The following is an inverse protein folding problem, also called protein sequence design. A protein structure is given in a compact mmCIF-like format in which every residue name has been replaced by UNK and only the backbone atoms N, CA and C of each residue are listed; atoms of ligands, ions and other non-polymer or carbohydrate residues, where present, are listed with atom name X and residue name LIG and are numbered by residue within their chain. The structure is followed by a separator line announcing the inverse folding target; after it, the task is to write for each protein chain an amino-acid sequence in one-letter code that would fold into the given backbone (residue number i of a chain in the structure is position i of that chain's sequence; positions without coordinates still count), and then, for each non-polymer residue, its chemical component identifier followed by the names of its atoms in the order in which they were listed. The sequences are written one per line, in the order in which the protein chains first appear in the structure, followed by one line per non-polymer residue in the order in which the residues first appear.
data_IF_734705267219
#
_entry.id   IF_734705267219
#
_cell.length_a   1.000
_cell.length_b   1.000
_cell.length_c   1.000
_cell.angle_alpha   90.00
_cell.angle_beta   90.00
_cell.angle_gamma   90.00
#
_symmetry.space_group_name_H-M   'P 1'
#
loop_
_entity.id
_entity.type
_entity.pdbx_description
1 polymer ?
#
# COMPACT_ATOMS: atom_id res chain seq x y z
N UNK A 1 9.48 30.89 -7.49
CA UNK A 1 8.90 30.54 -5.87
C UNK A 1 10.28 29.41 -5.02
N UNK A 2 10.21 29.99 -4.24
CA UNK A 2 11.37 28.77 -3.44
C UNK A 2 10.76 28.23 -2.72
N UNK A 3 11.54 26.77 -2.76
CA UNK A 3 11.19 25.32 -2.72
C UNK A 3 11.67 25.66 -0.63
N UNK A 4 10.54 25.13 0.12
CA UNK A 4 10.48 24.72 1.46
C UNK A 4 11.67 24.28 2.11
N UNK A 5 12.35 24.71 3.16
CA UNK A 5 13.48 23.69 3.64
C UNK A 5 13.19 22.50 4.12
N UNK A 6 12.05 22.27 4.43
CA UNK A 6 11.94 20.87 4.90
C UNK A 6 11.94 19.87 3.86
N UNK A 7 11.30 20.29 2.55
CA UNK A 7 11.36 19.52 1.14
C UNK A 7 13.06 19.28 1.02
N UNK A 8 13.84 20.48 0.92
CA UNK A 8 14.81 20.44 0.26
C UNK A 8 15.83 19.20 1.10
N UNK A 9 15.23 19.38 2.17
CA UNK A 9 16.10 17.97 3.45
C UNK A 9 15.37 16.79 2.81
N UNK A 10 14.43 16.67 2.29
CA UNK A 10 14.21 14.88 1.67
C UNK A 10 15.40 14.22 0.91
N UNK A 11 15.87 13.17 1.59
CA UNK A 11 16.54 12.10 1.03
C UNK A 11 15.80 11.72 -0.29
N UNK A 12 17.10 11.26 -1.35
CA UNK A 12 16.46 10.81 -2.41
C UNK A 12 15.26 9.74 -2.44
N UNK A 13 14.23 9.16 -3.35
CA UNK A 13 13.58 7.72 -3.04
C UNK A 13 14.68 6.63 -3.51
N UNK A 14 14.75 6.02 -2.78
CA UNK A 14 15.87 4.84 -2.93
C UNK A 14 15.35 3.87 -4.21
N UNK A 15 14.00 3.45 -4.12
CA UNK A 15 13.30 2.86 -4.92
C UNK A 15 13.07 3.22 -5.96
N UNK A 16 13.09 4.34 -6.83
CA UNK A 16 12.96 5.02 -7.81
C UNK A 16 14.19 4.69 -8.49
N UNK A 17 15.28 5.10 -7.98
CA UNK A 17 16.63 4.93 -8.35
C UNK A 17 16.76 3.15 -9.13
N UNK A 18 16.38 2.08 -8.18
CA UNK A 18 16.38 0.74 -8.43
C UNK A 18 15.59 0.52 -9.68
N UNK A 19 14.23 1.23 -9.24
CA UNK A 19 13.23 1.01 -10.73
C UNK A 19 14.08 1.50 -11.87
N UNK A 20 14.60 2.44 -11.73
CA UNK A 20 15.51 3.16 -13.04
C UNK A 20 16.71 1.72 -13.49
N UNK A 21 17.62 1.95 -12.68
CA UNK A 21 18.36 0.29 -13.21
C UNK A 21 17.65 -0.71 -13.41
N UNK A 22 16.76 -1.54 -12.93
CA UNK A 22 16.32 -2.80 -13.50
C UNK A 22 14.98 -2.29 -14.82
N UNK A 23 14.81 -1.15 -15.22
CA UNK A 23 14.38 -0.93 -16.57
C UNK A 23 15.32 -0.41 -17.51
N UNK A 24 16.54 0.29 -17.35
CA UNK A 24 17.66 -0.20 -18.00
C UNK A 24 18.33 -1.23 -18.29
N UNK A 25 18.33 -2.34 -17.32
CA UNK A 25 19.02 -3.58 -17.26
C UNK A 25 17.83 -4.67 -17.88
N UNK A 26 16.42 -4.09 -18.15
CA UNK A 26 15.29 -5.13 -18.85
C UNK A 26 15.48 -4.73 -20.19
N UNK A 27 15.79 -3.25 -20.46
CA UNK A 27 15.95 -2.69 -21.75
C UNK A 27 17.32 -3.39 -22.87
N UNK A 28 18.05 -3.73 -21.92
CA UNK A 28 19.77 -4.47 -22.16
C UNK A 28 18.85 -6.03 -22.75
N UNK A 29 17.98 -6.29 -22.47
CA UNK A 29 17.63 -8.14 -22.43
C UNK A 29 18.02 -8.80 -21.11
N UNK A 30 17.95 -7.91 -20.33
CA UNK A 30 19.08 -8.63 -19.10
C UNK A 30 17.81 -9.43 -18.13
N UNK A 31 17.62 -11.05 -17.80
CA UNK A 31 17.38 -11.14 -16.86
C UNK A 31 17.31 -10.90 -15.64
N UNK A 32 16.07 -10.38 -14.63
CA UNK A 32 16.64 -10.10 -13.64
C UNK A 32 16.04 -10.77 -12.83
N UNK A 33 16.13 -11.25 -11.62
CA UNK A 33 15.52 -11.53 -10.28
C UNK A 33 15.00 -10.70 -9.41
N UNK A 34 13.97 -10.13 -8.69
CA UNK A 34 13.62 -9.28 -7.73
C UNK A 34 13.58 -9.48 -6.65
N UNK A 35 14.42 -9.05 -5.70
CA UNK A 35 15.29 -9.59 -4.42
C UNK A 35 14.44 -8.29 -3.76
N UNK A 36 14.59 -7.02 -4.45
CA UNK A 36 14.60 -6.32 -3.76
C UNK A 36 13.47 -4.90 -3.31
N UNK A 37 12.64 -5.38 -3.40
CA UNK A 37 11.30 -4.79 -2.89
C UNK A 37 10.18 -5.81 -2.00
N UNK A 38 9.99 -5.83 -1.15
CA UNK A 38 9.14 -6.63 -0.03
C UNK A 38 7.62 -6.40 -1.01
N UNK A 39 7.43 -6.35 -1.30
CA UNK A 39 5.91 -6.22 -2.11
C UNK A 39 5.51 -8.08 -2.81
N UNK A 40 4.23 -8.22 -1.77
CA UNK A 40 3.66 -9.44 -1.90
C UNK A 40 3.91 -10.11 -3.25
N UNK A 41 3.90 -11.49 -3.66
CA UNK A 41 3.69 -11.82 -4.99
C UNK A 41 2.14 -13.06 -5.14
N UNK A 42 2.07 -12.77 -3.72
CA UNK A 42 0.62 -13.99 -3.83
C UNK A 42 -0.28 -12.18 -3.78
N UNK A 43 -1.90 -12.96 -4.09
CA UNK A 43 -2.80 -11.62 -4.24
C UNK A 43 -3.60 -11.86 -2.81
N UNK A 44 -4.24 -10.70 -2.86
CA UNK A 44 -5.26 -10.55 -1.71
C UNK A 44 -6.21 -11.27 -1.95
N UNK A 45 -6.38 -12.35 -0.24
CA UNK A 45 -7.39 -13.63 -0.05
C UNK A 45 -8.58 -12.89 -0.35
N UNK A 46 -9.01 -13.96 -1.84
CA UNK A 46 -10.48 -13.82 -2.38
C UNK A 46 -11.64 -13.12 -1.77
N UNK A 47 -12.10 -13.83 -0.17
CA UNK A 47 -12.78 -12.88 0.71
C UNK A 47 -12.91 -11.82 0.88
N UNK A 48 -11.77 -10.88 1.22
CA UNK A 48 -11.44 -9.47 1.21
C UNK A 48 -11.80 -9.04 -0.05
N UNK A 49 -11.42 -9.27 -1.13
CA UNK A 49 -11.73 -9.02 -2.12
C UNK A 49 -13.49 -8.54 -2.75
N UNK A 50 -13.98 -10.23 -2.42
CA UNK A 50 -15.71 -10.34 -2.34
C UNK A 50 -16.47 -9.25 -1.64
N UNK A 51 -15.56 -9.08 -0.16
CA UNK A 51 -16.22 -8.53 0.89
C UNK A 51 -16.15 -6.49 0.52
N UNK A 52 -14.98 -6.14 -0.20
CA UNK A 52 -14.59 -5.05 -0.34
C UNK A 52 -15.77 -4.91 -2.28
N UNK A 53 -15.58 -5.87 -2.92
CA UNK A 53 -17.19 -5.59 -3.83
C UNK A 53 -17.97 -5.32 -3.49
N UNK A 54 -19.08 -6.23 -2.51
CA UNK A 54 -19.72 -6.05 -1.81
C UNK A 54 -20.25 -4.67 -1.28
N UNK A 55 -19.48 -4.05 -0.40
CA UNK A 55 -19.21 -2.62 0.56
C UNK A 55 -18.84 -1.21 -0.62
N UNK A 56 -18.32 -1.79 -1.78
CA UNK A 56 -18.21 -0.36 -2.34
C UNK A 56 -19.82 0.04 -3.80
N UNK A 57 -20.67 -1.23 -3.76
CA UNK A 57 -21.90 -1.02 -4.05
C UNK A 57 -23.32 -0.14 -2.99
N UNK A 58 -22.59 -0.45 -1.96
CA UNK A 58 -23.53 0.40 -0.78
C UNK A 58 -23.36 1.98 -0.51
N UNK A 59 -23.96 2.81 -1.46
CA UNK A 59 -24.31 4.48 -0.95
C UNK A 59 -23.96 4.72 -0.01
N UNK A 60 -23.94 4.22 1.22
CA UNK A 60 -24.03 4.86 2.64
C UNK A 60 -22.21 5.09 2.89
N UNK A 61 -21.49 3.77 2.15
CA UNK A 61 -20.26 3.97 2.41
C UNK A 61 -19.42 5.02 1.34
N UNK A 62 -20.11 5.76 1.17
CA UNK A 62 -19.77 6.56 -0.04
C UNK A 62 -19.58 8.34 0.80
N UNK A 63 -20.08 8.46 1.97
CA UNK A 63 -19.75 9.55 2.69
C UNK A 63 -18.83 9.07 3.86
N UNK A 64 -18.13 10.57 3.87
CA UNK A 64 -16.99 10.28 5.00
C UNK A 64 -16.83 9.98 6.24
N UNK A 65 -16.11 8.73 6.38
CA UNK A 65 -16.19 8.57 7.48
C UNK A 65 -15.56 8.74 8.81
N UNK A 66 -15.87 8.76 10.04
CA UNK A 66 -15.50 9.74 11.50
C UNK A 66 -13.98 9.89 10.65
N UNK A 67 -13.41 10.54 12.04
CA UNK A 67 -12.01 11.31 11.57
C UNK A 67 -11.38 10.05 11.71
N UNK A 68 -11.85 9.27 12.82
CA UNK A 68 -10.86 8.03 13.94
C UNK A 68 -11.07 6.54 13.02
N UNK A 69 -12.10 6.90 11.88
CA UNK A 69 -12.17 5.68 11.19
C UNK A 69 -13.21 5.30 11.79
N UNK A 70 -13.85 3.36 11.02
CA UNK A 70 -15.48 2.83 11.39
C UNK A 70 -14.73 2.41 12.95
N UNK A 71 -15.65 2.21 13.49
CA UNK A 71 -16.08 1.37 14.84
C UNK A 71 -15.72 -0.14 14.84
N UNK A 72 -16.53 -0.46 13.93
CA UNK A 72 -16.01 -2.13 13.79
C UNK A 72 -14.79 -2.60 13.37
N UNK A 73 -14.37 -1.37 12.45
CA UNK A 73 -13.12 -1.87 12.30
C UNK A 73 -12.29 -1.71 13.01
N UNK A 74 -11.85 -0.64 14.38
CA UNK A 74 -11.40 -0.60 15.34
C UNK A 74 -11.42 -1.78 16.18
N UNK A 75 -12.63 -2.07 16.44
CA UNK A 75 -13.31 -3.56 17.17
C UNK A 75 -12.47 -4.88 16.69
N UNK A 76 -12.22 -5.40 15.39
CA UNK A 76 -12.20 -6.37 14.66
C UNK A 76 -10.29 -6.24 15.31
N UNK A 77 -9.88 -5.35 14.84
CA UNK A 77 -8.39 -5.29 15.12
C UNK A 77 -8.03 -5.49 16.79
N UNK A 78 -8.79 -4.84 17.44
CA UNK A 78 -8.78 -5.23 19.01
C UNK A 78 -8.60 -6.77 19.31
N UNK A 79 -9.58 -7.41 18.81
CA UNK A 79 -10.60 -8.46 18.96
C UNK A 79 -9.05 -9.31 17.97
N UNK A 80 -8.52 -9.22 17.13
CA UNK A 80 -7.38 -9.90 16.87
C UNK A 80 -6.16 -10.08 17.26
N UNK A 81 -5.71 -8.71 17.48
CA UNK A 81 -4.79 -9.02 18.39
C UNK A 81 -5.34 -9.45 20.02
N UNK A 82 -6.17 -9.95 20.75
CA UNK A 82 -6.33 -10.29 21.90
C UNK A 82 -6.77 -12.15 21.54
N UNK A 83 -7.01 -12.43 20.49
CA UNK A 83 -6.45 -13.67 20.25
C UNK A 83 -5.24 -14.30 19.64
N UNK A 84 -4.78 -13.43 18.55
CA UNK A 84 -3.13 -14.02 18.76
C UNK A 84 -2.15 -13.92 19.54
N UNK A 85 -2.03 -12.99 20.37
CA UNK A 85 -0.78 -12.52 20.90
C UNK A 85 -1.13 -12.95 22.31
#
# INVERSE_FOLDING_TARGET
MRENLAMQSLPPYLFARIEQKVAEAKAQGIDIISLGIGDPDLPTPQHIVDRMAISINDPANHQYPSSVGLAEYRQAVAEWYKRRF
#
